data_IF_432809919937
#
_entry.id   IF_432809919937
#
_cell.length_a   1.000
_cell.length_b   1.000
_cell.length_c   1.000
_cell.angle_alpha   90.00
_cell.angle_beta   90.00
_cell.angle_gamma   90.00
#
_symmetry.space_group_name_H-M   'P 1'
#
loop_
_entity.id
_entity.type
_entity.pdbx_description
1 polymer ?
#
# COMPACT_ATOMS: atom_id res chain seq x y z
N UNK A 1 -47.72 -39.28 15.03
CA UNK A 1 -46.21 -40.08 14.88
C UNK A 1 -45.81 -39.43 13.86
N UNK A 2 -44.35 -39.34 14.51
CA UNK A 2 -43.08 -38.76 13.52
C UNK A 2 -42.81 -39.47 12.39
N UNK A 3 -42.72 -38.74 11.43
CA UNK A 3 -41.74 -39.15 10.03
C UNK A 3 -40.37 -39.43 10.33
N UNK A 4 -39.93 -40.64 10.38
CA UNK A 4 -38.55 -40.97 10.09
C UNK A 4 -37.73 -39.88 8.57
N UNK A 5 -36.87 -39.34 8.14
CA UNK A 5 -35.80 -39.33 7.52
C UNK A 5 -35.77 -40.17 6.64
N UNK A 6 -35.96 -40.00 5.05
CA UNK A 6 -35.78 -40.87 4.29
C UNK A 6 -34.03 -40.60 3.96
N UNK A 7 -33.55 -42.14 3.75
CA UNK A 7 -32.07 -42.19 3.44
C UNK A 7 -31.54 -41.23 2.36
N UNK A 8 -32.31 -40.62 1.59
CA UNK A 8 -31.93 -40.05 0.92
C UNK A 8 -31.84 -38.56 0.84
N UNK A 9 -33.04 -38.22 1.77
CA UNK A 9 -32.83 -36.99 2.35
C UNK A 9 -31.79 -36.39 3.72
N UNK A 10 -31.25 -37.66 4.13
CA UNK A 10 -30.24 -37.91 4.75
C UNK A 10 -28.79 -37.33 3.81
N UNK A 11 -28.51 -38.07 3.06
CA UNK A 11 -27.41 -38.01 1.67
C UNK A 11 -27.61 -36.43 1.77
N UNK A 12 -28.58 -35.92 0.81
CA UNK A 12 -28.78 -34.87 0.10
C UNK A 12 -28.24 -33.79 1.16
N UNK A 13 -28.65 -33.89 2.40
CA UNK A 13 -28.46 -32.80 3.60
C UNK A 13 -27.24 -32.73 3.91
N UNK A 14 -26.20 -34.07 4.06
CA UNK A 14 -25.19 -33.85 4.18
C UNK A 14 -23.65 -33.44 2.93
N UNK A 15 -24.27 -33.83 2.43
CA UNK A 15 -24.02 -33.15 0.58
C UNK A 15 -23.87 -31.61 0.57
N UNK A 16 -25.56 -31.27 0.90
CA UNK A 16 -25.41 -29.55 0.97
C UNK A 16 -24.87 -28.97 1.75
N UNK A 17 -24.76 -29.73 3.43
CA UNK A 17 -23.88 -29.01 4.59
C UNK A 17 -22.49 -28.80 3.85
N UNK A 18 -21.99 -30.01 3.05
CA UNK A 18 -20.09 -30.27 2.62
C UNK A 18 -20.05 -28.67 1.76
N UNK A 19 -20.91 -28.95 0.69
CA UNK A 19 -20.71 -27.55 0.02
C UNK A 19 -20.73 -26.21 0.56
N UNK A 20 -21.83 -25.97 1.90
CA UNK A 20 -21.91 -24.43 2.34
C UNK A 20 -20.56 -24.48 3.15
N UNK A 21 -19.92 -25.67 3.83
CA UNK A 21 -19.14 -25.33 5.02
C UNK A 21 -17.61 -24.86 3.77
N UNK A 22 -17.59 -25.47 2.86
CA UNK A 22 -16.44 -25.11 2.09
C UNK A 22 -16.18 -23.79 1.57
N UNK A 23 -17.73 -23.37 1.14
CA UNK A 23 -17.82 -22.34 0.45
C UNK A 23 -17.15 -20.94 1.41
N UNK A 24 -18.61 -21.86 3.23
CA UNK A 24 -17.50 -20.92 4.03
C UNK A 24 -16.05 -20.90 4.50
N UNK A 25 -15.30 -21.96 4.51
CA UNK A 25 -13.82 -21.57 4.47
C UNK A 25 -12.96 -21.15 3.67
N UNK A 26 -13.60 -21.21 2.22
CA UNK A 26 -13.11 -20.12 1.33
C UNK A 26 -12.92 -18.79 1.49
N UNK A 27 -14.40 -18.50 1.97
CA UNK A 27 -14.82 -16.84 2.02
C UNK A 27 -13.67 -16.64 3.35
N UNK A 28 -13.25 -17.91 4.35
CA UNK A 28 -13.03 -16.98 5.76
C UNK A 28 -11.83 -17.19 5.08
N UNK A 29 -11.09 -17.47 4.50
CA UNK A 29 -9.68 -17.38 4.29
C UNK A 29 -8.97 -16.04 3.45
N UNK A 30 -10.11 -16.24 2.72
CA UNK A 30 -9.93 -14.82 1.88
C UNK A 30 -10.35 -13.66 2.71
N UNK A 31 -10.54 -13.91 3.72
CA UNK A 31 -11.40 -12.50 4.87
C UNK A 31 -9.97 -12.44 5.30
N UNK A 32 -9.15 -13.34 5.82
CA UNK A 32 -8.06 -13.10 6.64
C UNK A 32 -6.99 -12.71 5.66
N UNK A 33 -6.62 -13.21 4.38
CA UNK A 33 -5.75 -12.76 3.83
C UNK A 33 -5.66 -11.87 3.35
N UNK A 34 -7.07 -11.48 2.93
CA UNK A 34 -7.32 -9.64 2.67
C UNK A 34 -6.97 -8.78 4.23
N UNK A 35 -7.40 -9.20 5.48
CA UNK A 35 -6.89 -8.28 6.87
C UNK A 35 -6.09 -8.47 6.98
N UNK A 36 -4.80 -9.44 6.67
CA UNK A 36 -3.07 -9.51 6.73
C UNK A 36 -2.76 -8.82 5.67
N UNK A 37 -3.22 -8.47 4.16
CA UNK A 37 -3.15 -7.31 2.90
C UNK A 37 -3.05 -6.21 3.50
N UNK A 38 -4.60 -6.09 4.55
CA UNK A 38 -4.79 -4.43 4.67
C UNK A 38 -3.66 -4.40 5.68
N UNK A 39 -3.45 -5.03 6.66
CA UNK A 39 -2.59 -4.30 7.96
C UNK A 39 -1.24 -4.28 7.67
N UNK A 40 -0.37 -5.21 6.56
CA UNK A 40 0.87 -5.27 6.43
C UNK A 40 0.96 -3.95 5.42
N UNK A 41 -0.01 -3.60 4.40
CA UNK A 41 -0.38 -2.74 3.72
C UNK A 41 -0.14 -1.30 4.65
N UNK A 42 -0.84 -1.26 5.46
CA UNK A 42 -1.11 0.05 6.45
C UNK A 42 0.28 0.23 7.25
N UNK A 43 1.11 -0.54 7.58
CA UNK A 43 2.18 -0.97 8.14
C UNK A 43 3.11 -0.24 7.39
N UNK A 44 3.38 -0.46 6.15
CA UNK A 44 4.50 0.01 5.11
C UNK A 44 4.07 1.25 4.61
N UNK A 45 2.70 1.47 4.77
CA UNK A 45 2.46 3.28 4.22
C UNK A 45 3.43 3.71 5.39
N UNK A 46 3.53 3.55 6.82
CA UNK A 46 3.59 4.32 7.69
C UNK A 46 5.23 4.40 7.37
N UNK A 47 5.91 3.37 7.19
CA UNK A 47 7.67 3.35 7.11
C UNK A 47 7.82 4.16 5.67
N UNK A 48 7.24 4.00 4.52
CA UNK A 48 7.18 5.01 3.58
C UNK A 48 6.95 6.50 3.90
N UNK A 49 6.25 6.60 4.36
CA UNK A 49 6.40 8.20 4.85
C UNK A 49 7.53 8.78 5.44
N UNK A 50 8.26 7.92 6.03
CA UNK A 50 9.66 8.21 7.09
C UNK A 50 10.78 9.18 5.19
N UNK A 51 10.58 8.62 4.13
CA UNK A 51 11.31 8.37 2.96
C UNK A 51 11.07 10.04 2.42
N UNK A 52 9.53 10.52 2.73
CA UNK A 52 9.22 11.65 2.25
C UNK A 52 9.86 12.92 2.60
N UNK A 53 11.32 13.12 2.79
CA UNK A 53 12.44 14.22 3.29
C UNK A 53 12.36 15.15 1.71
N UNK A 54 12.42 16.74 2.51
CA UNK A 54 12.69 17.74 1.15
C UNK A 54 14.21 16.94 0.53
N UNK A 55 15.08 16.42 0.89
CA UNK A 55 15.77 15.63 0.25
C UNK A 55 15.88 14.64 -0.90
N UNK A 56 14.42 14.01 -0.74
CA UNK A 56 14.40 13.10 -1.34
C UNK A 56 14.68 13.01 -2.69
N UNK A 57 13.61 14.50 -3.31
CA UNK A 57 14.31 14.86 -4.97
C UNK A 57 15.82 15.14 -5.08
N UNK A 58 16.91 14.46 -4.21
CA UNK A 58 18.11 14.06 -5.01
C UNK A 58 18.73 13.03 -4.85
N UNK A 59 17.38 11.79 -4.71
CA UNK A 59 17.98 10.61 -5.06
C UNK A 59 16.92 10.08 -5.97
N UNK A 60 16.57 10.51 -7.22
CA UNK A 60 16.27 9.61 -8.24
C UNK A 60 16.80 8.56 -9.12
N UNK A 61 16.37 7.31 -8.69
CA UNK A 61 16.87 5.96 -9.54
C UNK A 61 17.79 5.36 -8.90
N UNK A 62 17.81 5.83 -6.94
CA UNK A 62 18.65 5.20 -6.40
C UNK A 62 17.99 4.64 -5.15
N UNK A 63 19.14 3.68 -4.60
CA UNK A 63 18.39 3.19 -3.40
C UNK A 63 18.86 3.57 -1.96
N UNK A 64 18.16 3.85 -1.25
CA UNK A 64 18.49 4.86 -0.14
C UNK A 64 17.47 3.91 1.37
N UNK A 65 18.35 4.13 2.45
CA UNK A 65 18.18 3.85 3.64
C UNK A 65 17.67 4.78 4.72
N UNK A 66 16.25 4.42 5.48
CA UNK A 66 15.93 5.34 6.10
C UNK A 66 16.42 6.63 7.03
N UNK A 67 17.62 5.80 7.73
CA UNK A 67 18.44 6.55 8.43
C UNK A 67 19.25 7.51 7.40
N UNK A 68 19.82 7.29 6.49
CA UNK A 68 20.54 8.21 5.42
C UNK A 68 19.06 9.38 4.99
N UNK A 69 18.28 8.97 4.67
CA UNK A 69 16.87 10.26 5.00
C UNK A 69 16.45 11.13 6.02
N UNK A 70 16.64 10.28 7.25
CA UNK A 70 16.12 10.75 8.43
C UNK A 70 17.26 11.78 9.03
N UNK A 71 18.31 11.62 9.38
CA UNK A 71 19.61 12.11 10.09
C UNK A 71 19.85 13.21 10.14
N UNK A 72 19.44 14.34 8.74
CA UNK A 72 19.70 15.65 8.61
C UNK A 72 18.29 16.44 9.33
N UNK A 73 16.98 15.33 9.92
CA UNK A 73 16.05 16.24 10.20
C UNK A 73 16.17 15.75 11.32
N UNK A 74 16.23 14.44 11.80
CA UNK A 74 15.89 14.19 13.56
C UNK A 74 17.45 13.82 14.30
N UNK A 75 17.76 14.03 15.51
CA UNK A 75 18.78 13.47 15.84
C UNK A 75 18.54 12.07 16.30
N UNK A 76 19.59 11.45 15.92
CA UNK A 76 19.41 9.99 15.87
C UNK A 76 20.63 9.61 17.23
N UNK A 77 20.46 9.53 18.18
CA UNK A 77 21.18 9.07 18.82
C UNK A 77 21.07 7.82 19.39
N UNK A 78 20.51 6.86 19.33
CA UNK A 78 20.40 5.72 20.48
C UNK A 78 20.88 4.68 18.66
N UNK A 79 21.44 4.03 19.20
CA UNK A 79 22.30 2.70 18.28
C UNK A 79 21.44 1.90 17.62
N UNK A 80 20.19 1.07 18.51
CA UNK A 80 19.68 0.26 18.08
C UNK A 80 18.73 0.85 17.03
N UNK A 81 18.22 1.98 17.38
CA UNK A 81 17.42 2.70 16.34
C UNK A 81 17.68 3.50 15.09
N UNK A 82 19.21 3.23 14.89
CA UNK A 82 20.14 3.60 14.11
C UNK A 82 20.33 2.14 13.21
N UNK A 83 20.33 1.39 13.89
CA UNK A 83 20.94 -0.07 12.81
C UNK A 83 19.01 -0.59 12.30
N UNK A 84 18.20 -0.27 13.30
CA UNK A 84 16.96 -0.60 12.56
C UNK A 84 16.71 0.25 11.11
N UNK A 85 16.74 1.79 11.58
CA UNK A 85 16.44 2.49 10.34
C UNK A 85 17.50 2.13 8.78
N UNK A 86 18.60 1.65 9.27
CA UNK A 86 19.53 1.19 7.91
C UNK A 86 18.80 -0.01 7.17
N UNK A 87 18.07 -0.82 7.89
CA UNK A 87 18.03 -2.36 7.67
C UNK A 87 16.47 -2.12 6.32
N UNK A 88 16.15 -0.74 6.68
CA UNK A 88 14.83 0.03 6.40
C UNK A 88 15.11 0.64 4.79
N UNK A 89 14.96 -0.79 3.68
CA UNK A 89 15.89 0.54 2.39
C UNK A 89 14.63 0.52 1.40
N UNK A 90 14.52 1.21 0.40
CA UNK A 90 13.72 1.73 -0.46
C UNK A 90 14.22 2.44 -1.91
N UNK A 91 13.98 1.97 -2.71
CA UNK A 91 14.46 2.45 -3.97
C UNK A 91 13.38 3.40 -4.72
N UNK A 92 13.68 4.46 -4.78
CA UNK A 92 13.48 5.90 -5.02
C UNK A 92 13.39 6.00 -6.66
N UNK A 93 12.06 6.38 -7.40
CA UNK A 93 12.12 7.14 -8.37
C UNK A 93 11.22 8.20 -8.85
N UNK A 94 11.09 9.15 -9.10
CA UNK A 94 10.78 10.36 -9.37
C UNK A 94 10.64 10.64 -10.49
N UNK A 95 9.09 10.81 -11.09
CA UNK A 95 8.86 11.46 -12.24
C UNK A 95 9.24 12.34 -12.44
N UNK A 96 9.57 13.08 -14.02
CA UNK A 96 9.90 14.40 -14.36
C UNK A 96 8.33 15.38 -13.81
N UNK A 97 8.28 16.44 -14.26
CA UNK A 97 7.62 17.41 -13.66
C UNK A 97 6.15 17.77 -14.92
N UNK A 98 5.19 16.93 -14.85
CA UNK A 98 3.87 16.99 -15.66
C UNK A 98 2.86 18.76 -15.31
N UNK A 99 2.90 19.34 -16.32
CA UNK A 99 1.88 19.84 -16.39
C UNK A 99 0.38 19.65 -16.01
N UNK A 100 -0.26 20.20 -15.61
CA UNK A 100 -1.97 20.46 -15.34
C UNK A 100 -2.39 21.99 -15.60
N UNK A 101 -2.28 21.78 -16.85
CA UNK A 101 -3.48 23.73 -17.06
C UNK A 101 -4.54 23.51 -16.74
N UNK A 102 -4.79 24.47 -15.96
CA UNK A 102 -6.43 25.18 -15.22
C UNK A 102 -6.99 25.92 -16.29
N UNK A 103 -8.24 25.76 -16.66
CA UNK A 103 -8.60 26.66 -17.84
C UNK A 103 -10.25 26.53 -17.58
N UNK A 104 -10.94 27.75 -17.67
CA UNK A 104 -12.84 27.72 -17.27
C UNK A 104 -13.07 26.70 -18.47
N UNK A 105 -13.05 26.82 -19.73
CA UNK A 105 -13.05 26.12 -20.54
C UNK A 105 -12.46 25.24 -21.37
N UNK A 106 -12.64 23.95 -21.95
CA UNK A 106 -11.95 23.17 -22.47
C UNK A 106 -11.29 23.71 -24.08
N UNK A 107 -10.33 24.29 -24.30
CA UNK A 107 -9.46 24.71 -25.50
C UNK A 107 -9.06 25.59 -24.96
N UNK A 108 -9.38 26.62 -24.43
CA UNK A 108 -9.01 27.74 -23.79
C UNK A 108 -7.62 27.42 -23.48
N UNK A 109 -6.70 28.76 -23.09
CA UNK A 109 -5.48 29.09 -22.52
C UNK A 109 -5.62 29.07 -20.86
N UNK A 110 -4.85 28.72 -20.79
CA UNK A 110 -4.91 27.93 -18.84
C UNK A 110 -4.57 29.26 -18.16
N UNK A 111 -5.54 29.87 -17.43
CA UNK A 111 -5.51 30.76 -16.04
C UNK A 111 -4.12 30.84 -15.21
N UNK A 112 -3.97 28.82 -15.37
CA UNK A 112 -2.55 28.80 -14.36
C UNK A 112 -2.35 27.51 -14.95
N UNK A 113 -0.85 27.29 -14.78
CA UNK A 113 -0.36 25.44 -14.89
C UNK A 113 -0.01 25.29 -13.56
N UNK A 114 -0.58 24.25 -12.48
CA UNK A 114 0.22 23.62 -11.46
C UNK A 114 1.81 22.66 -12.38
N UNK A 115 2.46 22.58 -11.64
CA UNK A 115 3.04 21.57 -12.25
C UNK A 115 3.05 20.51 -11.16
N UNK A 116 2.49 18.82 -11.65
CA UNK A 116 2.81 17.96 -10.33
C UNK A 116 4.17 17.15 -10.61
N UNK A 117 4.82 16.09 -9.84
CA UNK A 117 5.74 15.08 -10.05
C UNK A 117 5.41 14.16 -9.06
N UNK A 118 5.44 12.99 -9.37
CA UNK A 118 5.28 11.82 -8.75
C UNK A 118 6.80 11.22 -7.89
N UNK A 119 6.87 11.06 -6.58
CA UNK A 119 7.09 10.03 -6.17
C UNK A 119 6.99 8.79 -5.71
N UNK A 120 8.20 7.86 -6.71
CA UNK A 120 7.64 6.73 -6.34
C UNK A 120 8.56 5.89 -5.19
N UNK A 121 8.35 5.25 -4.47
CA UNK A 121 8.81 4.27 -3.44
C UNK A 121 8.90 2.75 -4.19
N UNK A 122 9.68 2.47 -4.53
CA UNK A 122 9.40 0.62 -4.62
C UNK A 122 9.46 -0.40 -3.51
N UNK A 123 9.20 -1.38 -3.52
CA UNK A 123 9.22 -2.56 -2.64
C UNK A 123 7.95 -3.27 -2.46
N UNK A 124 8.09 -4.29 -1.41
CA UNK A 124 6.66 -5.30 -1.38
C UNK A 124 5.42 -4.53 -1.20
N UNK A 125 5.31 -3.38 -1.27
CA UNK A 125 3.90 -2.33 -0.41
C UNK A 125 4.49 -1.11 -1.49
N UNK A 126 4.57 -1.05 -2.72
CA UNK A 126 4.86 0.03 -3.41
C UNK A 126 3.72 1.10 -3.01
N UNK A 127 4.37 2.77 -2.86
CA UNK A 127 3.73 3.61 -2.40
C UNK A 127 3.97 4.79 -3.44
N UNK A 128 3.23 5.70 -3.78
CA UNK A 128 2.90 6.81 -4.77
C UNK A 128 2.39 8.30 -4.15
N UNK A 129 3.71 8.82 -4.06
CA UNK A 129 3.80 10.50 -3.51
C UNK A 129 3.53 11.67 -4.75
N UNK A 130 2.64 12.08 -4.65
CA UNK A 130 1.96 13.05 -6.16
C UNK A 130 2.50 14.55 -4.75
N UNK A 131 3.44 15.26 -5.44
CA UNK A 131 3.73 16.59 -5.11
C UNK A 131 3.53 17.32 -6.21
N UNK A 132 2.94 18.89 -5.44
CA UNK A 132 2.13 19.66 -6.83
C UNK A 132 3.06 21.20 -6.35
N UNK A 133 3.77 21.67 -6.90
CA UNK A 133 4.29 23.11 -7.10
C UNK A 133 3.67 24.04 -7.62
#
# INVERSE_FOLDING_TARGET
MRKAFTLIEVIMSVIIVSIVVMGAMELQSKNRDMAVYIAQRGNSELDNSLFLTKKIYRYDKDEKDAYELLRDEFSIQDDDSREILKSITKNINITEDKEIPISMEEGAEPIFTFYTNEVLLKGKYPARYYNFK
#
